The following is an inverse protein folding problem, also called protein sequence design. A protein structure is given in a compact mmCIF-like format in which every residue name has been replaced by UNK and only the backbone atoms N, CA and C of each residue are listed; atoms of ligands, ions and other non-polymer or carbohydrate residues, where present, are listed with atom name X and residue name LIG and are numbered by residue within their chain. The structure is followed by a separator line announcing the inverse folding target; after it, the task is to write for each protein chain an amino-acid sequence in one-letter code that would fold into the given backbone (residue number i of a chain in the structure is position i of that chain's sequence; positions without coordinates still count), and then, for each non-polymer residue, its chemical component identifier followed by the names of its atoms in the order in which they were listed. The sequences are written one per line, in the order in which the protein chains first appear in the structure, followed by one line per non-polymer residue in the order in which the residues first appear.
data_IF_862110515237
#
_entry.id   IF_862110515237
#
_cell.length_a   1.000
_cell.length_b   1.000
_cell.length_c   1.000
_cell.angle_alpha   90.00
_cell.angle_beta   90.00
_cell.angle_gamma   90.00
#
_symmetry.space_group_name_H-M   'P 1'
#
loop_
_entity.id
_entity.type
_entity.pdbx_description
1 polymer ?
#
# COMPACT_ATOMS: atom_id res chain seq x y z
N UNK A 1 -13.26 27.31 32.51
CA UNK A 1 -11.80 26.79 32.52
C UNK A 1 -11.61 26.03 32.84
N UNK A 2 -11.53 25.14 31.38
CA UNK A 2 -11.01 24.05 31.30
C UNK A 2 -9.04 23.67 31.55
N UNK A 3 -9.55 22.76 32.53
CA UNK A 3 -7.98 22.34 33.31
C UNK A 3 -6.92 21.96 32.13
N UNK A 4 -5.80 22.49 31.73
CA UNK A 4 -4.46 21.81 30.67
C UNK A 4 -4.55 20.31 31.30
N UNK A 5 -4.51 19.24 30.14
CA UNK A 5 -4.26 18.20 30.33
C UNK A 5 -2.70 17.90 31.18
N UNK A 6 -2.91 17.73 31.91
CA UNK A 6 -1.65 17.30 33.20
C UNK A 6 -1.17 16.31 32.40
N UNK A 7 0.17 16.31 32.11
CA UNK A 7 1.39 15.03 31.38
C UNK A 7 0.94 14.38 32.37
N UNK A 8 0.13 13.24 32.13
CA UNK A 8 0.39 12.31 33.07
C UNK A 8 1.15 11.14 33.27
N UNK A 9 1.72 10.78 34.44
CA UNK A 9 2.94 9.59 33.90
C UNK A 9 2.24 7.93 33.26
N UNK A 10 2.87 7.14 32.98
CA UNK A 10 2.03 6.12 32.90
C UNK A 10 2.05 5.17 34.41
N UNK A 11 1.78 4.45 34.87
CA UNK A 11 1.03 3.84 36.51
C UNK A 11 1.56 1.88 35.34
N UNK A 12 2.52 2.10 35.35
CA UNK A 12 3.46 0.86 35.35
C UNK A 12 3.31 -0.34 36.21
N UNK A 13 3.11 -1.67 35.44
CA UNK A 13 2.93 -3.24 36.10
C UNK A 13 4.11 -3.55 35.15
N UNK A 14 4.87 -4.48 35.94
CA UNK A 14 5.32 -5.82 34.95
C UNK A 14 5.11 -7.13 35.16
N UNK A 15 4.84 -7.46 33.90
CA UNK A 15 4.14 -8.44 33.38
C UNK A 15 4.42 -9.26 31.98
N UNK A 16 4.59 -10.25 32.27
CA UNK A 16 5.32 -11.06 31.02
C UNK A 16 6.74 -10.65 30.48
N UNK A 17 7.24 -10.09 31.37
CA UNK A 17 9.12 -9.10 30.96
C UNK A 17 8.72 -7.78 30.05
N UNK A 18 7.36 -7.44 29.89
CA UNK A 18 7.08 -6.18 29.84
C UNK A 18 6.70 -5.03 30.71
N UNK A 19 6.78 -3.92 30.67
CA UNK A 19 5.91 -2.62 31.15
C UNK A 19 4.96 -2.56 30.47
N UNK A 20 4.01 -2.77 31.20
CA UNK A 20 2.13 -2.71 30.78
C UNK A 20 1.83 -1.33 31.63
N UNK A 21 1.12 -0.55 30.71
CA UNK A 21 0.51 0.98 31.50
C UNK A 21 -1.01 0.05 32.10
N UNK A 22 -1.63 0.59 33.35
CA UNK A 22 -3.12 -0.02 33.51
C UNK A 22 -3.81 1.26 32.95
N UNK A 23 -3.69 2.42 32.44
CA UNK A 23 -4.67 3.22 31.92
C UNK A 23 -4.70 3.23 30.55
N UNK A 24 -3.37 2.91 29.78
CA UNK A 24 -3.41 2.88 28.25
C UNK A 24 -3.15 1.76 28.11
N UNK A 25 -3.35 0.66 28.57
CA UNK A 25 -2.76 -0.64 28.58
C UNK A 25 -1.55 -0.87 27.33
N UNK A 26 -1.16 0.37 26.46
CA UNK A 26 0.17 0.05 26.04
C UNK A 26 1.29 -1.26 26.79
N UNK A 27 2.20 -1.60 26.03
CA UNK A 27 3.78 -2.47 26.26
C UNK A 27 4.82 -2.27 26.24
N UNK A 28 5.77 -2.07 26.78
CA UNK A 28 7.04 -1.53 26.47
C UNK A 28 8.16 -2.76 27.14
N UNK A 29 9.09 -2.89 26.27
CA UNK A 29 10.37 -3.62 26.50
C UNK A 29 11.00 -3.08 28.18
N UNK A 30 10.86 -1.66 28.06
CA UNK A 30 11.92 -0.51 28.72
C UNK A 30 10.90 0.24 29.54
N UNK A 31 10.92 1.13 30.47
CA UNK A 31 9.97 2.11 31.02
C UNK A 31 9.93 3.56 29.79
N UNK A 32 9.02 4.34 29.47
CA UNK A 32 8.46 4.48 28.17
C UNK A 32 8.86 6.31 28.88
N UNK A 33 9.33 7.17 28.25
CA UNK A 33 9.93 8.53 28.53
C UNK A 33 8.50 9.50 27.89
N UNK A 34 7.88 8.91 27.04
CA UNK A 34 6.30 9.29 26.66
C UNK A 34 5.15 9.84 28.01
N UNK A 35 4.51 10.46 27.76
CA UNK A 35 3.12 11.13 28.69
C UNK A 35 2.34 9.98 28.44
N UNK A 36 1.75 9.34 29.54
CA UNK A 36 0.33 8.52 29.14
C UNK A 36 -0.57 9.42 28.66
N UNK A 37 -1.27 8.68 27.33
CA UNK A 37 -2.64 9.72 27.05
C UNK A 37 -4.05 9.58 27.81
N UNK A 38 -4.09 8.55 28.82
CA UNK A 38 -4.81 8.84 29.56
C UNK A 38 -6.31 7.97 29.12
N UNK A 39 -6.49 7.22 28.07
CA UNK A 39 -7.19 6.47 27.44
C UNK A 39 -7.10 5.20 26.94
N UNK A 40 -7.32 4.03 26.26
CA UNK A 40 -7.20 2.72 26.07
C UNK A 40 -6.20 3.07 24.60
N UNK A 41 -5.53 2.57 24.91
CA UNK A 41 -4.28 2.15 23.22
C UNK A 41 -4.45 1.43 22.33
N UNK A 42 -4.57 1.43 20.78
CA UNK A 42 -5.21 -0.27 20.24
C UNK A 42 -3.66 -0.33 19.32
N UNK A 43 -3.78 -0.96 18.30
CA UNK A 43 -2.42 -0.99 17.39
C UNK A 43 -3.81 -0.82 16.46
N UNK A 44 -3.11 -0.93 14.87
CA UNK A 44 -3.96 -0.84 13.83
C UNK A 44 -4.93 -1.59 13.42
N UNK A 45 -4.62 -2.72 13.65
CA UNK A 45 -4.72 -4.46 13.03
C UNK A 45 -6.04 -4.95 14.60
N UNK A 46 -5.76 -4.03 15.40
CA UNK A 46 -6.85 -4.27 16.90
C UNK A 46 -7.55 -3.28 17.16
N UNK A 47 -7.76 -2.30 16.13
CA UNK A 47 -8.81 -1.19 16.08
C UNK A 47 -10.33 -1.72 16.11
N UNK A 48 -11.20 -1.43 17.13
CA UNK A 48 -12.77 -1.82 17.01
C UNK A 48 -12.90 -0.72 16.15
N UNK A 49 -14.25 -2.07 15.00
CA UNK A 49 -14.98 -0.39 14.23
C UNK A 49 -15.78 0.43 15.15
N UNK A 50 -16.16 0.51 15.58
CA UNK A 50 -16.82 1.70 16.35
C UNK A 50 -15.84 2.84 17.06
N UNK A 51 -14.80 2.48 16.87
CA UNK A 51 -13.76 3.60 17.57
C UNK A 51 -13.23 4.69 16.00
N UNK A 52 -13.47 5.47 15.66
CA UNK A 52 -13.33 5.99 14.66
C UNK A 52 -12.86 7.47 15.15
N UNK A 53 -11.33 8.29 14.11
CA UNK A 53 -11.25 9.26 14.19
C UNK A 53 -12.01 10.45 14.19
N UNK A 54 -11.65 11.80 14.23
CA UNK A 54 -12.95 12.85 14.29
C UNK A 54 -12.64 13.27 12.97
N UNK A 55 -11.88 13.53 11.86
CA UNK A 55 -12.24 13.35 10.30
C UNK A 55 -12.84 12.12 10.19
N UNK A 56 -13.30 11.26 10.54
CA UNK A 56 -14.20 10.32 9.71
C UNK A 56 -15.14 10.54 10.82
N UNK A 57 -15.59 11.02 11.83
CA UNK A 57 -17.08 11.05 12.29
C UNK A 57 -17.74 12.65 11.13
N UNK A 58 -16.84 13.86 11.05
CA UNK A 58 -17.46 14.87 10.09
C UNK A 58 -17.56 14.14 8.89
N UNK A 59 -16.97 13.30 7.98
CA UNK A 59 -17.41 12.63 7.14
C UNK A 59 -18.67 11.72 6.85
N UNK A 60 -18.78 11.12 8.23
CA UNK A 60 -19.83 10.80 7.98
C UNK A 60 -20.92 11.64 8.60
N UNK A 61 -20.94 12.78 8.68
CA UNK A 61 -21.55 14.26 9.35
C UNK A 61 -21.82 13.63 10.83
N UNK A 62 -21.49 12.94 11.57
CA UNK A 62 -21.10 12.96 13.10
C UNK A 62 -20.69 13.99 13.90
N UNK A 63 -21.10 13.64 14.87
CA UNK A 63 -20.42 14.83 15.95
C UNK A 63 -20.37 14.43 17.69
N UNK A 64 -19.10 14.10 18.67
CA UNK A 64 -19.25 13.62 19.85
C UNK A 64 -18.86 14.82 20.33
N UNK A 65 -19.95 15.12 21.42
CA UNK A 65 -19.71 16.14 22.70
C UNK A 65 -18.80 15.20 23.75
N UNK A 66 -17.32 15.72 23.82
CA UNK A 66 -16.36 15.01 25.39
C UNK A 66 -14.79 14.61 24.57
N UNK A 67 -14.75 14.11 25.59
CA UNK A 67 -13.30 13.59 25.21
C UNK A 67 -12.62 12.62 24.55
N UNK A 68 -11.99 12.38 23.80
CA UNK A 68 -11.58 10.88 22.88
C UNK A 68 -11.73 9.84 24.05
N UNK A 69 -12.19 8.60 23.61
CA UNK A 69 -12.38 7.26 24.11
C UNK A 69 -10.96 6.51 23.96
N UNK A 70 -10.59 6.59 23.05
CA UNK A 70 -9.65 6.24 23.02
C UNK A 70 -8.14 6.72 22.30
N UNK A 71 -7.30 5.95 22.07
CA UNK A 71 -5.98 6.78 20.80
C UNK A 71 -5.53 5.30 20.51
N UNK A 72 -4.97 5.42 19.12
CA UNK A 72 -4.00 4.49 18.58
C UNK A 72 -2.04 4.94 18.08
N UNK A 73 -1.49 3.98 18.38
CA UNK A 73 0.04 4.47 19.11
C UNK A 73 0.59 3.88 17.12
N UNK A 74 1.47 5.34 17.07
CA UNK A 74 2.09 5.00 15.54
C UNK A 74 3.42 4.35 16.01
N UNK A 75 4.25 3.13 15.29
CA UNK A 75 5.17 2.31 15.36
C UNK A 75 5.95 3.44 15.41
N UNK A 76 6.02 4.31 14.75
CA UNK A 76 7.97 5.15 13.95
C UNK A 76 8.00 6.05 15.13
N UNK A 77 7.04 6.91 15.49
CA UNK A 77 7.51 8.01 16.41
C UNK A 77 6.38 8.21 17.71
N UNK A 78 6.31 8.57 18.76
CA UNK A 78 5.46 8.35 19.99
C UNK A 78 4.05 9.13 19.92
N UNK A 79 3.57 9.18 18.70
CA UNK A 79 2.42 10.36 18.35
C UNK A 79 1.03 9.15 18.46
N UNK A 80 0.13 9.71 19.37
CA UNK A 80 -1.39 9.30 19.95
C UNK A 80 -2.05 9.73 18.38
N UNK A 81 -3.32 9.08 17.52
CA UNK A 81 -4.34 9.68 17.46
C UNK A 81 -5.44 9.29 17.68
N UNK A 82 -6.06 10.34 18.28
CA UNK A 82 -7.56 10.29 19.28
C UNK A 82 -8.58 9.68 18.14
N UNK A 83 -9.37 8.56 19.16
CA UNK A 83 -10.52 8.32 18.35
C UNK A 83 -11.65 8.55 19.34
N UNK A 84 -12.80 8.35 18.92
CA UNK A 84 -14.09 8.34 19.24
C UNK A 84 -15.03 7.30 18.98
N UNK A 85 -16.09 6.90 19.70
CA UNK A 85 -16.96 5.78 19.78
C UNK A 85 -18.46 6.21 19.08
N UNK A 86 -18.13 6.15 18.09
CA UNK A 86 -19.14 6.39 17.03
C UNK A 86 -20.76 6.25 17.64
N UNK A 87 -20.91 5.62 18.56
CA UNK A 87 -22.20 4.91 18.92
C UNK A 87 -23.02 6.17 20.09
N UNK A 88 -21.75 6.69 20.66
CA UNK A 88 -22.26 8.37 21.02
C UNK A 88 -22.03 9.40 20.42
N UNK A 89 -22.13 9.37 18.99
CA UNK A 89 -22.33 11.15 18.15
C UNK A 89 -23.25 10.71 17.58
N UNK A 90 -23.55 11.83 17.08
CA UNK A 90 -25.10 12.48 17.46
C UNK A 90 -24.80 12.99 15.96
N UNK A 91 -26.14 12.96 14.71
CA UNK A 91 -26.09 13.98 13.87
C UNK A 91 -25.46 15.11 13.59
N UNK A 92 -24.91 15.57 13.02
CA UNK A 92 -24.52 17.26 12.48
C UNK A 92 -26.13 17.85 12.20
N UNK A 93 -26.49 18.58 12.91
CA UNK A 93 -27.62 19.85 12.21
C UNK A 93 -27.25 19.95 10.54
N UNK A 94 -28.40 19.73 9.93
CA UNK A 94 -28.38 20.34 8.59
C UNK A 94 -28.01 22.06 7.65
N UNK A 95 -28.63 22.42 9.07
CA UNK A 95 -28.43 24.16 9.43
C UNK A 95 -27.15 24.73 9.50
N UNK A 96 -25.72 24.23 9.83
CA UNK A 96 -24.92 24.60 10.29
C UNK A 96 -23.69 23.91 9.63
N UNK A 97 -23.77 23.16 8.30
CA UNK A 97 -22.41 23.38 7.49
C UNK A 97 -21.25 24.62 7.64
N UNK A 98 -20.75 25.00 8.64
CA UNK A 98 -20.02 26.05 8.49
C UNK A 98 -18.37 25.42 6.90
N UNK A 99 -18.79 26.15 6.04
CA UNK A 99 -16.96 26.13 5.52
C UNK A 99 -15.96 25.95 6.29
N UNK A 100 -15.47 24.92 7.02
CA UNK A 100 -14.87 24.69 7.83
C UNK A 100 -13.54 25.79 7.79
N UNK A 101 -13.32 26.68 8.89
CA UNK A 101 -12.63 27.60 8.98
C UNK A 101 -12.06 27.22 10.28
N UNK A 102 -11.34 25.45 10.76
CA UNK A 102 -11.02 25.25 12.36
C UNK A 102 -10.62 26.14 12.95
N UNK A 103 -9.20 26.48 12.15
CA UNK A 103 -8.48 28.03 12.67
C UNK A 103 -9.24 28.99 13.45
N UNK A 104 -10.35 29.39 12.85
CA UNK A 104 -11.44 30.84 13.37
C UNK A 104 -11.78 30.29 14.74
N UNK A 105 -12.58 28.74 14.44
CA UNK A 105 -13.12 27.97 15.78
C UNK A 105 -11.83 28.10 17.26
N UNK A 106 -10.59 28.00 16.75
CA UNK A 106 -9.90 27.12 17.50
C UNK A 106 -8.99 28.85 18.11
N UNK A 107 -9.40 29.56 17.41
CA UNK A 107 -8.74 30.89 17.96
C UNK A 107 -10.06 31.77 18.45
N UNK A 108 -11.19 31.34 18.69
CA UNK A 108 -12.20 31.57 19.25
C UNK A 108 -12.40 31.08 20.38
N UNK A 109 -12.11 29.94 20.67
CA UNK A 109 -12.24 28.79 22.02
C UNK A 109 -10.89 28.91 23.28
N UNK A 110 -9.94 29.14 21.94
CA UNK A 110 -8.46 29.62 22.58
C UNK A 110 -7.62 31.32 22.71
N UNK A 111 -8.32 32.13 21.99
CA UNK A 111 -7.42 33.62 21.79
C UNK A 111 -6.39 33.23 20.54
N UNK A 112 -5.96 32.27 20.68
CA UNK A 112 -4.57 32.11 20.24
C UNK A 112 -4.36 31.19 19.02
N UNK A 113 -3.63 31.06 17.86
CA UNK A 113 -3.45 29.98 17.05
C UNK A 113 -2.93 28.82 17.75
N UNK A 114 -3.75 27.57 17.63
CA UNK A 114 -3.15 26.40 18.46
C UNK A 114 -1.77 25.63 18.11
N UNK A 115 -0.84 25.93 18.69
CA UNK A 115 0.50 25.38 18.14
C UNK A 115 0.59 24.09 19.03
N UNK A 116 0.08 22.95 18.43
CA UNK A 116 -0.23 22.08 18.87
C UNK A 116 -0.47 21.14 17.50
N UNK A 117 -0.15 20.16 17.14
CA UNK A 117 -0.67 19.24 15.84
C UNK A 117 -2.30 18.75 16.50
N UNK A 118 -3.06 19.43 15.45
CA UNK A 118 -4.79 19.10 15.52
C UNK A 118 -5.01 17.23 15.66
N UNK A 119 -3.94 16.43 15.37
CA UNK A 119 -4.38 15.21 15.06
C UNK A 119 -3.50 14.57 15.83
N UNK A 120 -2.14 14.42 16.37
CA UNK A 120 -1.76 13.84 17.47
C UNK A 120 -1.65 14.82 18.96
N UNK A 121 -1.68 16.17 18.95
CA UNK A 121 -1.52 16.65 20.07
C UNK A 121 -0.06 16.87 20.58
N UNK A 122 1.15 17.03 19.69
CA UNK A 122 2.34 16.70 19.36
C UNK A 122 2.04 18.17 19.35
N UNK A 123 3.56 18.79 20.19
CA UNK A 123 3.65 20.35 20.36
C UNK A 123 5.22 20.41 20.02
N UNK A 124 5.90 21.20 19.19
CA UNK A 124 6.89 21.94 19.10
C UNK A 124 7.71 22.52 20.89
N UNK A 125 8.54 22.55 21.05
CA UNK A 125 9.18 22.54 22.07
C UNK A 125 10.54 23.77 21.86
N UNK A 126 10.82 23.42 20.21
CA UNK A 126 12.06 23.97 20.38
C UNK A 126 11.83 24.70 18.69
N UNK A 127 12.61 25.80 18.33
CA UNK A 127 12.71 26.92 16.85
C UNK A 127 12.65 25.82 16.04
N UNK A 128 13.52 24.75 15.98
CA UNK A 128 13.95 23.36 14.98
C UNK A 128 12.52 22.53 14.70
N UNK A 129 11.77 22.22 16.11
CA UNK A 129 10.82 21.43 15.81
C UNK A 129 9.87 22.24 15.36
N UNK A 130 9.59 23.68 15.15
CA UNK A 130 8.63 24.80 14.50
C UNK A 130 8.83 24.77 13.17
N UNK A 131 9.69 24.39 12.33
CA UNK A 131 10.27 24.22 10.95
C UNK A 131 9.08 22.84 10.31
N UNK A 132 9.24 21.73 11.45
CA UNK A 132 8.41 20.19 10.90
C UNK A 132 6.59 20.68 11.76
N UNK A 133 6.59 21.95 11.50
CA UNK A 133 4.90 21.93 12.16
C UNK A 133 4.21 23.27 11.20
N UNK A 134 4.10 23.00 9.95
CA UNK A 134 2.79 23.81 9.49
C UNK A 134 1.45 23.34 9.22
N UNK A 135 0.63 24.87 9.15
CA UNK A 135 -0.76 24.20 8.98
C UNK A 135 -1.29 23.56 10.43
N UNK A 136 -1.13 23.79 11.32
CA UNK A 136 -1.55 23.14 12.32
C UNK A 136 -1.19 21.38 12.76
N UNK A 137 -0.52 20.93 11.93
CA UNK A 137 0.02 19.60 11.50
C UNK A 137 1.61 19.32 11.51
N UNK A 138 2.01 18.29 12.51
CA UNK A 138 3.61 18.13 12.43
C UNK A 138 3.49 17.21 11.22
N UNK A 139 5.18 16.82 10.37
CA UNK A 139 5.57 16.07 9.28
C UNK A 139 4.95 14.58 9.36
N UNK A 140 5.03 13.59 10.77
CA UNK A 140 4.48 13.03 10.60
C UNK A 140 2.89 12.76 10.23
N UNK A 141 2.62 13.60 10.62
CA UNK A 141 0.80 13.38 10.50
C UNK A 141 0.66 14.04 9.08
N UNK A 142 1.31 14.76 8.65
CA UNK A 142 1.04 14.71 7.32
C UNK A 142 1.30 13.95 6.57
N UNK A 143 2.61 13.56 6.94
CA UNK A 143 3.00 12.36 5.93
C UNK A 143 2.30 10.80 5.97
N UNK A 144 1.69 10.53 6.96
CA UNK A 144 0.64 9.96 7.05
C UNK A 144 -0.71 10.39 6.54
N UNK A 145 -1.05 10.94 6.42
CA UNK A 145 -2.73 11.45 6.31
C UNK A 145 -2.17 11.12 4.59
N UNK A 146 -1.24 11.50 3.66
CA UNK A 146 -0.76 11.71 2.55
C UNK A 146 -0.73 10.45 2.23
N UNK A 147 0.14 9.11 2.88
CA UNK A 147 0.16 7.65 2.37
C UNK A 147 -1.32 7.00 2.65
N UNK A 148 -1.85 7.16 3.69
CA UNK A 148 -3.30 6.73 3.74
C UNK A 148 -4.65 7.27 2.19
N UNK A 149 -4.18 8.70 1.75
CA UNK A 149 -4.65 9.01 0.61
C UNK A 149 -4.26 7.71 -0.52
N UNK A 150 -2.83 8.09 -0.69
CA UNK A 150 -2.08 7.51 -1.93
C UNK A 150 -2.81 5.15 -1.67
N UNK A 151 -2.36 5.15 -0.31
CA UNK A 151 -2.92 3.50 0.02
C UNK A 151 -4.54 3.64 -0.37
N UNK A 152 -5.30 4.54 -0.50
CA UNK A 152 -6.80 4.03 -0.89
C UNK A 152 -6.99 4.86 -2.09
N UNK A 153 -6.24 5.42 -3.31
CA UNK A 153 -6.13 5.78 -4.45
C UNK A 153 -5.61 4.34 -5.07
N UNK A 154 -5.11 3.88 -4.61
CA UNK A 154 -4.29 2.41 -5.38
C UNK A 154 -5.08 1.32 -4.97
N UNK A 155 -6.20 1.48 -3.73
CA UNK A 155 -7.23 0.66 -3.45
C UNK A 155 -8.48 0.62 -4.73
N UNK A 156 -8.86 2.03 -4.94
CA UNK A 156 -9.49 2.57 -5.93
C UNK A 156 -9.14 2.01 -7.29
N UNK A 157 -7.69 2.52 -7.45
CA UNK A 157 -6.93 1.91 -9.19
C UNK A 157 -8.03 0.41 -9.25
N UNK A 158 -7.00 -0.68 -8.15
CA UNK A 158 -7.38 -1.89 -8.20
C UNK A 158 -8.13 -2.32 -8.61
N UNK A 159 -9.42 -1.46 -7.53
CA UNK A 159 -10.85 -1.81 -8.05
C UNK A 159 -11.68 -1.95 -9.34
N UNK A 160 -11.35 -0.67 -9.56
CA UNK A 160 -11.77 0.01 -11.05
C UNK A 160 -11.00 -1.33 -12.10
N UNK A 161 -9.73 -1.19 -12.09
CA UNK A 161 -9.05 -2.49 -12.97
C UNK A 161 -10.03 -3.57 -13.07
N UNK A 162 -10.86 -3.74 -12.23
CA UNK A 162 -10.86 -5.56 -11.65
C UNK A 162 -12.30 -5.23 -12.51
N UNK A 163 -13.07 -3.98 -12.70
CA UNK A 163 -14.59 -3.70 -13.27
C UNK A 163 -14.42 -3.60 -14.76
N UNK A 164 -13.33 -3.31 -15.38
CA UNK A 164 -12.88 -3.19 -16.87
C UNK A 164 -12.58 -4.71 -17.67
N UNK A 165 -12.53 -5.04 -18.54
CA UNK A 165 -12.07 -6.22 -19.10
C UNK A 165 -10.96 -5.99 -19.97
N UNK A 166 -10.47 -4.58 -20.50
CA UNK A 166 -9.82 -4.29 -22.23
C UNK A 166 -8.09 -4.74 -21.25
N UNK A 167 -7.85 -5.28 -19.80
CA UNK A 167 -6.75 -5.30 -20.24
C UNK A 167 -5.87 -6.58 -19.86
N UNK A 168 -4.63 -6.99 -19.47
CA UNK A 168 -4.45 -8.30 -19.38
C UNK A 168 -2.94 -7.90 -18.42
N UNK A 169 -3.01 -8.86 -17.42
CA UNK A 169 -1.81 -9.14 -16.73
C UNK A 169 -0.59 -10.17 -17.74
N UNK A 170 0.24 -9.69 -17.24
CA UNK A 170 1.56 -10.41 -18.13
C UNK A 170 2.99 -10.53 -16.95
N UNK A 171 3.55 -11.56 -17.01
CA UNK A 171 4.83 -12.21 -16.24
C UNK A 171 5.71 -13.42 -17.42
N UNK A 172 7.07 -12.84 -16.99
CA UNK A 172 7.96 -13.20 -18.46
C UNK A 172 8.91 -14.40 -17.14
N UNK A 173 9.23 -15.57 -17.31
CA UNK A 173 11.07 -15.91 -17.23
C UNK A 173 11.69 -15.31 -18.26
N UNK A 174 13.09 -15.18 -17.53
CA UNK A 174 14.04 -14.53 -18.68
C UNK A 174 15.56 -15.35 -18.76
N UNK A 175 16.22 -15.43 -20.23
CA UNK A 175 17.34 -16.23 -19.97
C UNK A 175 18.47 -15.42 -18.60
N UNK A 176 18.37 -14.42 -17.95
CA UNK A 176 18.95 -13.59 -16.93
C UNK A 176 18.45 -12.21 -16.69
N UNK A 177 19.27 -11.62 -15.60
CA UNK A 177 18.42 -10.19 -14.91
C UNK A 177 19.40 -8.66 -15.88
N UNK A 178 20.29 -9.33 -17.06
CA UNK A 178 21.45 -8.51 -17.66
C UNK A 178 20.33 -7.75 -18.78
N UNK A 179 21.00 -6.55 -19.33
CA UNK A 179 19.92 -6.09 -20.17
C UNK A 179 19.72 -6.50 -21.37
N UNK A 180 20.14 -7.72 -21.81
CA UNK A 180 20.47 -8.17 -23.45
C UNK A 180 19.34 -9.55 -22.98
N UNK A 181 18.96 -9.87 -21.81
CA UNK A 181 18.16 -11.24 -21.56
C UNK A 181 16.90 -11.26 -22.39
N UNK A 182 17.07 -12.37 -22.84
CA UNK A 182 16.01 -12.82 -23.25
C UNK A 182 14.50 -13.50 -22.63
N UNK A 183 13.61 -13.65 -23.42
CA UNK A 183 12.20 -13.99 -22.44
C UNK A 183 12.18 -15.87 -23.40
N UNK A 184 11.95 -16.32 -22.27
CA UNK A 184 12.22 -17.83 -22.15
C UNK A 184 10.70 -18.55 -21.87
N UNK A 185 9.95 -17.70 -21.16
CA UNK A 185 8.20 -18.09 -20.96
C UNK A 185 7.35 -16.82 -20.62
N UNK A 186 6.23 -17.00 -21.66
CA UNK A 186 5.33 -15.70 -21.50
C UNK A 186 3.76 -16.25 -20.66
N UNK A 187 3.54 -15.79 -19.86
CA UNK A 187 2.20 -15.97 -19.49
C UNK A 187 1.07 -14.62 -19.35
N UNK A 188 0.20 -14.90 -19.92
CA UNK A 188 -1.04 -14.01 -19.90
C UNK A 188 -2.20 -14.14 -19.77
N UNK A 189 -2.74 -13.27 -18.97
CA UNK A 189 -4.05 -13.82 -18.20
C UNK A 189 -5.25 -12.81 -18.45
N UNK A 190 -6.30 -12.96 -18.60
CA UNK A 190 -7.59 -12.25 -18.71
C UNK A 190 -7.40 -11.73 -17.06
N UNK A 191 -8.40 -10.64 -16.79
CA UNK A 191 -8.80 -10.26 -15.57
C UNK A 191 -9.65 -11.19 -14.18
N UNK A 192 -10.27 -12.09 -15.24
CA UNK A 192 -11.32 -12.84 -14.68
C UNK A 192 -10.01 -14.34 -13.86
N UNK A 193 -8.99 -14.17 -14.33
CA UNK A 193 -7.74 -15.44 -14.74
C UNK A 193 -7.72 -16.89 -15.48
N UNK A 194 -8.31 -16.64 -16.76
CA UNK A 194 -8.04 -17.11 -17.61
C UNK A 194 -6.94 -16.87 -18.76
N UNK A 195 -6.34 -17.85 -18.80
CA UNK A 195 -5.19 -17.95 -19.72
C UNK A 195 -4.85 -17.41 -21.19
N UNK A 196 -5.19 -16.52 -21.31
CA UNK A 196 -4.85 -15.87 -23.31
C UNK A 196 -3.82 -16.40 -23.56
N UNK A 197 -2.40 -16.90 -23.34
CA UNK A 197 -1.81 -17.44 -23.35
C UNK A 197 -0.35 -17.57 -22.49
N UNK A 198 -0.13 -18.81 -22.69
CA UNK A 198 1.11 -19.71 -21.95
C UNK A 198 1.94 -20.56 -22.64
N UNK A 199 3.20 -19.92 -22.89
CA UNK A 199 3.98 -20.93 -23.31
C UNK A 199 5.80 -20.65 -23.01
N UNK A 200 6.51 -21.83 -23.39
CA UNK A 200 8.02 -21.57 -23.67
C UNK A 200 8.36 -20.70 -24.79
N UNK A 201 9.50 -19.96 -24.98
CA UNK A 201 9.77 -19.56 -25.71
C UNK A 201 11.57 -20.19 -25.93
N UNK A 202 11.67 -20.24 -27.71
CA UNK A 202 13.16 -20.65 -27.62
C UNK A 202 14.44 -19.36 -27.56
N UNK A 203 14.80 -18.94 -26.60
CA UNK A 203 16.20 -17.95 -26.92
C UNK A 203 16.64 -17.98 -27.96
N UNK A 204 17.51 -17.33 -28.46
CA UNK A 204 19.28 -17.00 -29.50
C UNK A 204 20.32 -17.45 -28.60
N UNK A 205 20.58 -17.08 -27.14
CA UNK A 205 21.06 -17.19 -26.17
C UNK A 205 20.75 -18.04 -24.99
N UNK A 206 22.58 -18.30 -24.83
CA UNK A 206 21.81 -19.40 -23.39
C UNK A 206 21.03 -19.06 -21.78
N UNK A 207 20.69 -19.59 -21.47
CA UNK A 207 20.07 -19.65 -19.70
C UNK A 207 21.06 -19.36 -19.05
N UNK A 208 21.19 -18.36 -18.00
CA UNK A 208 22.28 -18.42 -17.23
C UNK A 208 21.90 -19.16 -16.17
N UNK A 209 23.19 -19.91 -15.16
CA UNK A 209 22.61 -20.96 -14.52
C UNK A 209 22.15 -20.36 -13.12
N UNK A 210 22.19 -18.84 -12.57
CA UNK A 210 21.68 -18.06 -11.70
C UNK A 210 20.13 -18.23 -12.11
N UNK A 211 19.52 -17.53 -13.30
CA UNK A 211 18.31 -17.82 -13.95
C UNK A 211 17.72 -19.23 -13.53
N UNK A 212 18.47 -20.47 -14.46
CA UNK A 212 18.04 -21.54 -14.12
C UNK A 212 17.52 -21.73 -12.20
N UNK A 213 18.15 -21.62 -11.70
CA UNK A 213 18.20 -21.94 -10.04
C UNK A 213 17.17 -20.90 -9.58
N UNK A 214 16.52 -20.21 -10.34
CA UNK A 214 15.11 -19.16 -9.41
C UNK A 214 13.64 -19.68 -10.54
N UNK A 215 14.03 -19.76 -11.88
CA UNK A 215 12.91 -20.43 -12.19
C UNK A 215 12.50 -22.29 -12.47
N UNK A 216 13.98 -22.73 -12.87
CA UNK A 216 14.03 -24.28 -13.19
C UNK A 216 14.00 -24.53 -14.77
N UNK A 217 13.54 -23.52 -15.59
CA UNK A 217 13.98 -23.74 -16.39
C UNK A 217 16.12 -24.14 -17.45
N UNK A 218 16.01 -24.78 -18.15
CA UNK A 218 17.35 -25.44 -18.72
C UNK A 218 17.01 -25.07 -19.96
N UNK A 219 18.30 -24.29 -20.94
CA UNK A 219 18.24 -24.81 -22.51
C UNK A 219 17.49 -25.90 -22.90
N UNK A 220 17.68 -27.16 -22.24
CA UNK A 220 17.52 -28.30 -22.72
C UNK A 220 15.88 -27.96 -22.79
N UNK A 221 14.97 -27.43 -21.88
CA UNK A 221 13.55 -27.31 -21.72
C UNK A 221 13.17 -26.22 -22.53
N UNK A 222 13.75 -25.46 -22.97
CA UNK A 222 13.69 -24.45 -24.34
C UNK A 222 14.03 -24.83 -25.55
N UNK A 223 14.86 -25.58 -26.07
CA UNK A 223 15.20 -26.24 -27.23
C UNK A 223 14.18 -26.23 -28.48
N UNK A 224 13.06 -27.02 -27.60
CA UNK A 224 12.09 -27.20 -28.89
C UNK A 224 10.70 -26.54 -29.06
N UNK A 225 10.64 -25.08 -28.26
CA UNK A 225 9.95 -24.21 -27.84
C UNK A 225 10.01 -23.36 -29.00
N UNK A 226 8.48 -22.94 -29.22
CA UNK A 226 8.30 -21.72 -30.39
C UNK A 226 9.63 -20.43 -30.32
N UNK A 227 10.17 -19.92 -31.45
CA UNK A 227 10.30 -18.87 -31.15
C UNK A 227 9.64 -17.96 -31.07
N UNK A 228 9.75 -16.41 -30.55
CA UNK A 228 9.27 -15.48 -30.70
C UNK A 228 8.37 -14.83 -31.83
N UNK A 229 8.74 -14.79 -33.14
CA UNK A 229 7.99 -14.82 -34.15
C UNK A 229 6.93 -16.09 -34.51
N UNK A 230 7.02 -16.83 -34.10
CA UNK A 230 5.92 -18.25 -33.93
C UNK A 230 5.00 -17.95 -33.59
N UNK A 231 4.60 -16.97 -32.07
CA UNK A 231 3.75 -16.96 -31.71
C UNK A 231 3.59 -14.76 -31.81
N UNK A 232 3.67 -14.60 -32.74
CA UNK A 232 4.01 -12.99 -32.22
C UNK A 232 2.76 -12.58 -32.98
N UNK A 233 1.67 -13.46 -34.30
CA UNK A 233 0.45 -12.81 -34.73
C UNK A 233 -0.48 -13.30 -33.43
N UNK A 234 -0.64 -14.32 -32.72
CA UNK A 234 -1.46 -14.54 -31.67
C UNK A 234 -1.28 -13.50 -30.16
N UNK A 235 0.10 -13.13 -29.75
CA UNK A 235 0.30 -12.19 -28.62
C UNK A 235 -0.18 -10.30 -29.26
N UNK A 236 0.14 -10.10 -30.54
CA UNK A 236 -0.22 -9.27 -31.10
C UNK A 236 -1.61 -8.88 -31.00
N UNK A 237 -2.66 -9.72 -31.23
CA UNK A 237 -3.80 -10.03 -31.18
C UNK A 237 -4.20 -10.03 -30.03
N UNK A 238 -3.54 -10.44 -28.88
CA UNK A 238 -3.96 -9.68 -27.79
C UNK A 238 -3.70 -8.59 -27.28
N UNK A 239 -2.74 -8.05 -27.51
CA UNK A 239 -2.25 -6.69 -27.35
C UNK A 239 -3.33 -5.47 -28.04
N UNK A 240 -3.60 -5.79 -29.19
CA UNK A 240 -4.41 -5.07 -30.05
C UNK A 240 -5.78 -5.19 -29.34
N UNK A 241 -6.33 -6.33 -28.71
CA UNK A 241 -7.96 -6.03 -27.53
C UNK A 241 -7.90 -5.67 -26.03
N UNK A 242 -6.16 -6.06 -25.75
CA UNK A 242 -5.93 -5.33 -24.16
C UNK A 242 -5.23 -4.30 -24.18
N UNK A 243 -5.14 -2.85 -24.49
CA UNK A 243 -4.47 -1.68 -24.28
C UNK A 243 -3.75 -1.60 -23.32
N UNK A 244 -4.21 -2.13 -21.95
CA UNK A 244 -3.67 -1.95 -21.22
C UNK A 244 -2.91 -3.49 -20.31
N UNK A 245 -1.89 -3.03 -20.52
CA UNK A 245 -0.71 -4.45 -19.53
C UNK A 245 -0.77 -3.90 -18.35
N UNK A 246 -0.90 -5.03 -17.41
CA UNK A 246 -0.32 -4.78 -16.07
C UNK A 246 1.11 -5.72 -15.56
N UNK A 247 1.67 -5.77 -15.14
CA UNK A 247 2.94 -6.45 -15.00
C UNK A 247 3.64 -5.87 -13.47
N UNK A 248 3.94 -6.79 -12.71
CA UNK A 248 4.56 -6.74 -11.56
C UNK A 248 5.95 -5.60 -11.22
N UNK A 249 6.60 -5.40 -12.35
CA UNK A 249 8.21 -4.62 -12.37
C UNK A 249 7.59 -4.36 -13.70
N UNK A 250 7.36 -3.01 -14.77
CA UNK A 250 7.26 -2.53 -15.32
C UNK A 250 8.52 -2.54 -16.53
N UNK A 251 9.73 -1.94 -15.92
CA UNK A 251 10.46 -1.54 -16.16
C UNK A 251 11.51 -2.86 -16.47
N UNK A 252 11.50 -4.03 -15.68
CA UNK A 252 11.97 -5.43 -15.96
C UNK A 252 11.34 -6.00 -17.54
N UNK A 253 9.67 -6.29 -17.21
CA UNK A 253 9.12 -6.80 -18.12
C UNK A 253 8.94 -5.97 -19.73
N UNK A 254 9.01 -5.18 -19.52
CA UNK A 254 8.90 -4.13 -20.58
C UNK A 254 10.23 -4.14 -21.33
N UNK A 255 11.39 -4.13 -20.50
CA UNK A 255 12.77 -3.83 -21.70
C UNK A 255 12.66 -5.61 -21.79
N UNK A 256 12.22 -6.31 -21.15
CA UNK A 256 13.07 -7.78 -21.99
C UNK A 256 12.37 -8.05 -22.97
N UNK A 257 11.01 -8.04 -23.17
CA UNK A 257 10.35 -7.86 -24.15
C UNK A 257 10.48 -7.32 -25.47
N UNK A 258 10.73 -5.79 -25.21
CA UNK A 258 10.81 -5.10 -26.33
C UNK A 258 12.40 -5.97 -27.00
N UNK A 259 13.33 -5.89 -25.66
CA UNK A 259 14.96 -6.79 -26.48
C UNK A 259 14.24 -7.91 -27.68
N UNK A 260 13.67 -8.85 -26.96
CA UNK A 260 13.75 -10.36 -27.58
C UNK A 260 13.10 -9.78 -28.54
N UNK A 261 11.82 -8.94 -28.79
CA UNK A 261 11.39 -8.18 -30.14
C UNK A 261 11.99 -7.92 -31.72
N UNK A 262 12.82 -6.81 -30.49
CA UNK A 262 13.70 -6.04 -31.27
C UNK A 262 14.96 -7.13 -32.10
N UNK A 263 15.52 -8.51 -31.78
CA UNK A 263 16.35 -9.22 -32.05
C UNK A 263 15.49 -10.01 -32.99
N UNK A 264 14.32 -9.88 -33.89
CA UNK A 264 13.53 -10.45 -34.45
C UNK A 264 12.81 -9.48 -35.26
N UNK A 265 13.31 -7.89 -35.11
CA UNK A 265 12.89 -7.02 -36.10
C UNK A 265 11.18 -7.10 -36.13
N UNK A 266 10.71 -7.06 -34.70
CA UNK A 266 9.37 -7.17 -34.45
C UNK A 266 9.00 -5.94 -33.88
N UNK A 267 8.24 -5.23 -33.57
CA UNK A 267 7.61 -3.87 -32.66
C UNK A 267 6.89 -4.04 -31.77
N UNK A 268 6.72 -3.48 -30.61
CA UNK A 268 5.94 -3.53 -29.50
C UNK A 268 4.70 -2.75 -30.18
N UNK A 269 3.38 -2.78 -29.68
CA UNK A 269 2.67 -2.17 -30.26
C UNK A 269 2.54 -0.79 -28.86
N UNK A 270 1.98 0.31 -29.31
CA UNK A 270 1.34 1.21 -28.10
C UNK A 270 0.64 0.96 -27.01
N UNK A 271 1.29 0.75 -25.80
CA UNK A 271 0.27 -0.06 -24.54
C UNK A 271 0.84 0.65 -23.44
N UNK A 272 -0.44 0.79 -22.71
CA UNK A 272 -0.27 1.66 -21.54
C UNK A 272 -0.30 0.23 -20.50
N UNK A 273 1.21 0.48 -19.69
CA UNK A 273 1.63 -0.26 -18.88
C UNK A 273 1.68 0.20 -17.63
N UNK A 274 1.17 -0.66 -16.80
CA UNK A 274 0.71 -0.19 -14.94
C UNK A 274 1.93 -1.58 -14.69
N UNK A 275 2.71 -0.74 -12.90
CA UNK A 275 3.45 -1.29 -12.26
C UNK A 275 2.56 -1.41 -11.14
N UNK A 276 2.36 -3.21 -10.99
CA UNK A 276 2.00 -3.42 -9.67
C UNK A 276 3.02 -2.97 -8.40
N UNK A 277 4.00 -3.37 -8.84
CA UNK A 277 5.07 -3.24 -7.92
C UNK A 277 5.09 -1.60 -7.24
N UNK A 278 5.13 -0.24 -8.30
CA UNK A 278 5.00 0.96 -8.03
C UNK A 278 3.22 0.79 -6.70
N UNK A 279 2.29 0.48 -7.55
CA UNK A 279 1.33 0.33 -6.41
C UNK A 279 1.40 0.12 -5.12
N UNK A 280 2.14 -1.36 -4.95
CA UNK A 280 1.86 -2.04 -3.66
C UNK A 280 2.85 -1.03 -3.17
N UNK A 281 4.05 -0.35 -3.47
CA UNK A 281 5.02 0.72 -2.51
C UNK A 281 4.21 1.29 -2.01
N UNK A 282 3.65 2.23 -2.59
CA UNK A 282 2.63 2.83 -2.25
C UNK A 282 1.52 2.74 -1.45
N UNK A 283 0.68 1.61 -1.81
CA UNK A 283 0.08 0.75 -0.42
C UNK A 283 0.50 0.81 0.74
N UNK A 284 1.85 -0.10 0.86
CA UNK A 284 2.47 -0.63 1.63
C UNK A 284 3.29 0.63 2.81
N UNK A 285 3.69 1.74 1.98
CA UNK A 285 4.09 2.87 2.78
C UNK A 285 5.39 2.53 3.27
N UNK A 286 6.18 1.54 3.39
CA UNK A 286 7.45 1.43 4.13
C UNK A 286 8.53 2.28 3.68
N UNK A 287 8.96 2.98 4.25
CA UNK A 287 10.16 4.19 3.93
C UNK A 287 11.48 3.89 4.54
N UNK A 288 12.28 3.44 3.35
CA UNK A 288 14.14 3.99 4.03
C UNK A 288 14.36 5.00 4.62
N UNK A 289 15.32 4.90 5.88
CA UNK A 289 16.45 6.08 5.98
C UNK A 289 16.42 7.12 5.26
N UNK A 290 16.65 7.46 4.14
CA UNK A 290 17.07 8.14 2.68
C UNK A 290 16.03 9.17 2.42
N UNK A 291 14.66 8.36 3.25
CA UNK A 291 13.21 8.83 2.65
C UNK A 291 12.99 8.00 1.23
N UNK A 292 13.34 7.31 0.77
CA UNK A 292 12.39 6.57 -0.57
C UNK A 292 11.94 5.44 0.19
N UNK A 293 11.13 5.38 -0.59
CA UNK A 293 10.16 3.92 -0.45
C UNK A 293 10.88 2.71 -0.64
N UNK A 294 10.32 1.47 -0.09
CA UNK A 294 11.23 0.27 0.42
C UNK A 294 10.26 -0.69 -0.37
N UNK A 295 11.01 -1.27 -1.59
CA UNK A 295 10.33 -2.07 -2.52
C UNK A 295 9.99 -3.49 -2.13
N UNK A 296 8.70 -4.36 -2.27
CA UNK A 296 8.53 -5.63 -2.01
C UNK A 296 8.54 -6.27 -3.17
N UNK A 297 9.08 -7.55 -3.09
CA UNK A 297 9.29 -8.24 -3.89
C UNK A 297 7.67 -8.80 -4.20
N UNK A 298 7.00 -9.91 -4.77
CA UNK A 298 5.83 -10.57 -5.57
C UNK A 298 5.51 -11.72 -4.48
N UNK A 299 6.32 -12.31 -4.04
CA UNK A 299 6.24 -13.02 -2.72
C UNK A 299 6.04 -12.18 -1.58
N UNK A 300 6.79 -11.57 -0.94
CA UNK A 300 6.51 -10.99 -0.29
C UNK A 300 5.38 -9.71 0.10
N UNK A 301 4.63 -9.01 -0.77
CA UNK A 301 3.58 -8.81 -1.01
C UNK A 301 2.35 -9.72 -0.68
N UNK A 302 2.69 -10.33 -1.77
CA UNK A 302 1.64 -11.60 -1.85
C UNK A 302 1.56 -12.04 -0.35
N UNK A 303 2.88 -12.27 0.70
CA UNK A 303 2.48 -12.92 2.09
C UNK A 303 1.75 -11.85 2.85
N UNK A 304 2.15 -10.80 2.96
CA UNK A 304 1.43 -9.30 3.69
C UNK A 304 0.35 -9.29 3.72
N UNK A 305 -0.69 -9.89 2.39
CA UNK A 305 -1.78 -9.63 1.62
C UNK A 305 -2.81 -11.27 1.63
N UNK A 306 -1.93 -12.23 2.44
CA UNK A 306 -2.51 -13.15 2.55
C UNK A 306 -2.86 -14.15 1.19
N UNK A 307 -2.48 -13.62 0.20
CA UNK A 307 -2.62 -14.56 -1.22
C UNK A 307 -1.89 -15.62 -0.85
N UNK A 308 -2.89 -16.82 -1.62
CA UNK A 308 -2.68 -18.05 -1.04
C UNK A 308 -1.35 -18.15 -2.32
N UNK A 309 -0.24 -19.26 -1.60
CA UNK A 309 0.71 -19.73 -1.87
C UNK A 309 0.88 -20.23 -3.06
N UNK A 310 0.93 -20.68 -4.61
CA UNK A 310 0.82 -21.42 -5.50
C UNK A 310 1.69 -22.56 -4.87
N UNK A 311 1.14 -24.10 -5.53
CA UNK A 311 2.25 -25.13 -5.42
C UNK A 311 3.68 -25.16 -5.78
N UNK A 312 4.09 -24.42 -6.42
CA UNK A 312 5.87 -24.02 -6.57
C UNK A 312 6.19 -23.44 -6.51
N UNK A 313 7.61 -23.13 -5.73
CA UNK A 313 8.18 -22.54 -5.37
C UNK A 313 9.29 -21.74 -6.44
N UNK A 314 9.15 -22.30 -7.43
CA UNK A 314 9.74 -21.87 -8.74
C UNK A 314 9.29 -20.52 -9.26
N UNK A 315 10.34 -19.46 -9.75
CA UNK A 315 9.38 -18.47 -10.64
C UNK A 315 8.99 -18.69 -11.92
N UNK A 316 8.21 -19.01 -12.18
CA UNK A 316 7.83 -19.72 -13.23
C UNK A 316 6.70 -18.86 -13.99
N UNK A 317 6.32 -18.17 -15.14
CA UNK A 317 5.77 -17.39 -15.82
C UNK A 317 4.09 -16.86 -15.52
N UNK A 318 3.54 -18.54 -15.39
CA UNK A 318 2.41 -18.31 -15.32
C UNK A 318 1.88 -18.69 -13.47
N UNK A 319 2.58 -19.25 -12.63
CA UNK A 319 2.31 -18.82 -11.48
C UNK A 319 2.64 -17.22 -10.84
N UNK A 320 3.35 -16.83 -11.55
CA UNK A 320 3.78 -14.91 -10.94
C UNK A 320 2.91 -14.68 -11.58
N UNK A 321 2.25 -14.73 -12.62
CA UNK A 321 0.75 -13.88 -13.14
C UNK A 321 0.02 -14.42 -12.11
N UNK A 322 -0.21 -15.77 -12.01
CA UNK A 322 -1.68 -16.08 -10.97
C UNK A 322 -1.35 -15.13 -9.15
N UNK A 323 -0.16 -15.31 -9.20
CA UNK A 323 0.06 -14.02 -8.43
C UNK A 323 -0.32 -12.80 -7.79
N UNK A 324 0.61 -12.23 -9.05
CA UNK A 324 -0.12 -10.83 -9.33
C UNK A 324 -1.10 -10.34 -9.45
N UNK A 325 -2.00 -11.77 -10.05
CA UNK A 325 -3.40 -11.36 -10.27
C UNK A 325 -4.29 -11.54 -8.51
N UNK A 326 -3.63 -12.63 -8.17
CA UNK A 326 -4.12 -12.70 -6.53
C UNK A 326 -4.17 -11.43 -5.80
N UNK A 327 -2.80 -10.85 -5.99
CA UNK A 327 -2.18 -9.57 -5.32
C UNK A 327 -3.29 -8.11 -5.59
N UNK A 328 -3.47 -8.02 -6.62
CA UNK A 328 -4.59 -6.91 -7.74
C UNK A 328 -5.76 -7.20 -6.65
N UNK A 329 -6.33 -8.45 -7.00
CA UNK A 329 -7.69 -8.72 -6.62
C UNK A 329 -7.81 -8.50 -5.05
N UNK A 330 -7.06 -8.65 -4.24
CA UNK A 330 -6.74 -8.55 -2.62
C UNK A 330 -6.31 -7.02 -2.47
N UNK A 331 -5.90 -6.45 -3.01
CA UNK A 331 -6.17 -4.96 -3.00
C UNK A 331 -7.20 -4.22 -3.46
N UNK A 332 -7.86 -4.87 -4.28
CA UNK A 332 -9.37 -4.24 -5.31
C UNK A 332 -10.95 -4.26 -3.85
N UNK A 333 -10.39 -5.42 -3.32
CA UNK A 333 -11.36 -5.87 -2.33
C UNK A 333 -11.14 -4.94 -0.85
N UNK A 334 -10.59 -4.53 -0.71
CA UNK A 334 -10.24 -2.81 0.24
C UNK A 334 -10.31 -1.99 -0.03
N UNK A 335 -10.62 -1.75 -1.55
CA UNK A 335 -11.44 -0.17 -1.81
C UNK A 335 -12.86 -0.09 -0.95
N UNK A 336 -12.82 0.73 -0.38
CA UNK A 336 -14.24 1.23 0.04
C UNK A 336 -15.41 1.42 -0.66
N UNK A 337 -16.43 0.86 -0.73
CA UNK A 337 -17.96 0.88 -1.42
C UNK A 337 -18.56 1.86 -1.60
N UNK A 338 -18.27 2.53 -0.20
CA UNK A 338 -19.14 4.22 0.12
C UNK A 338 -18.63 5.19 -1.10
N UNK A 339 -17.21 5.11 -2.07
CA UNK A 339 -16.65 5.96 -2.31
C UNK A 339 -17.12 5.91 -4.04
N UNK A 340 -17.99 4.85 -4.33
CA UNK A 340 -18.24 4.42 -5.93
C UNK A 340 -19.17 5.46 -6.40
N UNK A 341 -19.90 6.87 -5.71
CA UNK A 341 -20.88 7.85 -6.12
C UNK A 341 -20.16 9.11 -6.24
#
# INVERSE_FOLDING_TARGET
MASKPHKRKHQLEWEARRYRCTVCHWTWRRPPRSACPGVPCYRVDDLPSYLVSEPELHRRHLQVAGPPDACYFRLKEPHWLWLFDVRKATPLAQSKLPRFNVVARLKAWWGSEPDWCRWCGWRPESEEEWKHFTSLCCDACRFEQEWLRQRKAVCRWAHDLMQADNWALLATATTGLHSWAEVIELAVLRPDGEVLLHTLLRPRDIIDPEATTIHGLTDQDVQAAPALPDIWPELSRIFKRRHTIIVYDVLFHQRVLAFTAGQYHLRLPFLSWHCLLEQYTLYWGEVRHDGTFRWKSLSEACQQQQVPRGRTRKRRALPQAQKALGLLKALAAKADPSLSQ
#
